data_IF_406853794785
#
_entry.id   IF_406853794785
#
_cell.length_a   1.000
_cell.length_b   1.000
_cell.length_c   1.000
_cell.angle_alpha   90.00
_cell.angle_beta   90.00
_cell.angle_gamma   90.00
#
_symmetry.space_group_name_H-M   'P 1'
#
loop_
_entity.id
_entity.type
_entity.pdbx_description
1 polymer ?
#
# COMPACT_ATOMS: atom_id res chain seq x y z
N UNK A 1 -13.15 2.27 4.47
CA UNK A 1 -12.46 2.01 2.97
C UNK A 1 -13.40 1.55 1.54
N UNK A 2 -13.91 2.59 0.89
CA UNK A 2 -14.81 1.60 -0.56
C UNK A 2 -13.79 1.04 -1.17
N UNK A 3 -14.52 0.26 -2.34
CA UNK A 3 -13.56 -0.23 -3.30
C UNK A 3 -13.28 0.66 -4.33
N UNK A 4 -13.66 1.60 -4.70
CA UNK A 4 -12.47 3.18 -5.09
C UNK A 4 -11.45 3.43 -4.53
N UNK A 5 -11.20 3.46 -3.19
CA UNK A 5 -10.24 3.44 -2.77
C UNK A 5 -8.79 3.14 -2.95
N UNK A 6 -8.28 3.56 -3.44
CA UNK A 6 -6.86 3.11 -4.09
C UNK A 6 -5.91 2.82 -2.96
N UNK A 7 -5.57 3.32 -2.03
CA UNK A 7 -4.79 3.55 -1.21
C UNK A 7 -5.14 2.39 -0.11
N UNK A 8 -6.21 1.49 0.16
CA UNK A 8 -6.73 0.97 1.51
C UNK A 8 -6.64 -0.55 0.29
N UNK A 9 -6.77 -1.46 1.12
CA UNK A 9 -6.69 -3.26 0.83
C UNK A 9 -7.59 -3.39 -0.07
N UNK A 10 -9.16 -2.65 0.50
CA UNK A 10 -10.59 -3.03 -0.27
C UNK A 10 -10.65 -2.91 -1.66
N UNK A 11 -9.75 -1.48 -2.36
CA UNK A 11 -9.79 -0.94 -3.77
C UNK A 11 -8.33 -1.24 -4.30
N UNK A 12 -7.33 -1.71 -3.39
CA UNK A 12 -6.41 -2.66 -4.15
C UNK A 12 -6.48 -4.02 -4.49
N UNK A 13 -7.82 -4.64 -3.86
CA UNK A 13 -8.42 -5.62 -4.25
C UNK A 13 -9.65 -5.60 -5.60
N UNK A 14 -10.14 -4.51 -5.03
CA UNK A 14 -10.83 -4.46 -6.74
C UNK A 14 -10.28 -3.95 -7.89
N UNK A 15 -9.10 -3.20 -7.85
CA UNK A 15 -8.36 -2.80 -9.08
C UNK A 15 -7.43 -3.86 -9.23
N UNK A 16 -6.99 -4.97 -8.66
CA UNK A 16 -5.72 -5.89 -8.93
C UNK A 16 -4.81 -5.49 -8.60
N UNK A 17 -4.40 -4.82 -8.20
CA UNK A 17 -3.06 -4.10 -8.17
C UNK A 17 -2.60 -4.50 -6.48
N UNK A 18 -1.42 -4.26 -6.04
CA UNK A 18 -0.72 -4.67 -4.78
C UNK A 18 0.01 -3.04 -4.71
N UNK A 19 0.03 -3.15 -3.00
CA UNK A 19 1.12 -2.12 -2.37
C UNK A 19 1.04 -2.21 -0.68
N UNK A 20 1.87 -1.44 -0.24
CA UNK A 20 2.12 -1.52 1.32
C UNK A 20 0.47 -2.11 2.05
N UNK A 21 -0.49 -2.15 1.62
CA UNK A 21 -1.60 -2.38 2.21
C UNK A 21 -2.08 -3.56 1.67
N UNK A 22 -1.67 -4.09 0.53
CA UNK A 22 -1.81 -5.52 0.15
C UNK A 22 -0.75 -6.20 -0.65
N UNK A 23 0.09 -6.91 0.27
CA UNK A 23 1.32 -7.21 -0.22
C UNK A 23 1.25 -8.41 -0.68
N UNK A 24 2.05 -8.83 -1.55
CA UNK A 24 2.03 -9.96 -2.63
C UNK A 24 2.26 -11.09 -1.85
N UNK A 25 3.28 -11.22 -0.82
CA UNK A 25 3.64 -12.61 0.17
C UNK A 25 3.45 -11.43 1.56
N UNK A 26 2.87 -12.60 2.44
CA UNK A 26 2.29 -11.99 3.48
C UNK A 26 3.78 -11.43 4.41
N UNK A 27 5.14 -12.32 3.95
CA UNK A 27 6.04 -11.96 5.23
C UNK A 27 7.11 -10.56 4.33
N UNK A 28 6.60 -10.18 3.13
CA UNK A 28 7.25 -8.89 2.57
C UNK A 28 6.38 -7.39 3.56
N UNK A 29 7.02 -7.47 4.44
CA UNK A 29 7.02 -5.85 4.99
C UNK A 29 7.95 -5.42 4.47
N UNK A 30 6.96 -4.54 3.62
CA UNK A 30 7.66 -3.65 3.00
C UNK A 30 8.57 -2.73 3.50
N UNK A 31 10.13 -3.21 3.20
CA UNK A 31 11.52 -1.72 3.52
C UNK A 31 10.55 -0.86 3.69
N UNK A 32 10.37 -0.23 4.75
CA UNK A 32 10.35 0.98 5.18
C UNK A 32 10.46 1.94 4.12
N UNK A 33 9.01 2.45 3.37
CA UNK A 33 9.55 4.04 2.58
C UNK A 33 9.80 4.94 3.67
N UNK A 34 11.39 5.08 4.05
CA UNK A 34 12.00 6.36 4.16
C UNK A 34 11.38 7.48 4.27
N UNK A 35 10.11 7.92 5.15
CA UNK A 35 9.09 9.06 4.95
C UNK A 35 10.59 10.08 4.98
N UNK A 36 10.63 10.42 3.60
CA UNK A 36 11.89 11.44 2.92
C UNK A 36 11.26 12.39 4.36
N UNK A 37 12.06 12.96 4.92
CA UNK A 37 12.61 13.80 5.44
C UNK A 37 12.54 15.20 4.66
N UNK A 38 11.38 15.61 4.11
CA UNK A 38 11.19 17.12 3.90
C UNK A 38 11.46 18.19 5.13
N UNK A 39 12.53 17.82 5.01
CA UNK A 39 13.48 19.39 6.10
C UNK A 39 14.02 19.89 4.79
N UNK A 40 13.74 21.08 3.96
CA UNK A 40 14.40 22.36 3.92
C UNK A 40 13.37 23.63 3.10
#
# INVERSE_FOLDING_TARGET
MGKGDKKSKKGKIAKGSFGNSRPRQSNKKTTEAPKKEATA
#
